data_IF_524653042973
#
_entry.id   IF_524653042973
#
_cell.length_a   1.000
_cell.length_b   1.000
_cell.length_c   1.000
_cell.angle_alpha   90.00
_cell.angle_beta   90.00
_cell.angle_gamma   90.00
#
_symmetry.space_group_name_H-M   'P 1'
#
loop_
_entity.id
_entity.type
_entity.pdbx_description
1 polymer ?
#
# COMPACT_ATOMS: atom_id res chain seq x y z
N UNK A 1 -34.43 28.34 2.93
CA UNK A 1 -34.62 26.79 3.02
C UNK A 1 -35.24 26.47 2.06
N UNK A 2 -36.00 26.46 1.42
CA UNK A 2 -36.87 25.83 0.00
C UNK A 2 -35.26 25.12 -0.80
N UNK A 3 -34.54 26.17 -1.53
CA UNK A 3 -33.27 25.52 -2.05
C UNK A 3 -32.42 24.77 -1.37
N UNK A 4 -32.48 24.74 0.22
CA UNK A 4 -31.99 23.10 0.84
C UNK A 4 -32.13 21.71 0.86
N UNK A 5 -33.62 22.14 1.15
CA UNK A 5 -34.59 20.82 0.87
C UNK A 5 -34.17 20.05 -0.94
N UNK A 6 -34.11 20.76 -1.80
CA UNK A 6 -34.16 19.98 -3.20
C UNK A 6 -32.86 19.96 -3.26
N UNK A 7 -31.70 20.06 -2.66
CA UNK A 7 -30.35 19.37 -2.49
C UNK A 7 -30.27 18.13 -2.05
N UNK A 8 -30.70 18.11 -0.80
CA UNK A 8 -30.97 17.20 0.04
C UNK A 8 -31.77 15.83 -0.52
N UNK A 9 -32.80 16.00 -1.45
CA UNK A 9 -33.81 14.99 -2.02
C UNK A 9 -32.85 14.57 -3.45
N UNK A 10 -32.06 15.35 -4.12
CA UNK A 10 -31.18 14.46 -5.28
C UNK A 10 -30.26 13.91 -4.50
N UNK A 11 -29.40 14.01 -3.31
CA UNK A 11 -28.77 13.73 -3.09
C UNK A 11 -29.11 12.20 -2.31
N UNK A 12 -30.03 11.95 -1.83
CA UNK A 12 -30.93 11.16 -0.96
C UNK A 12 -30.96 9.81 -2.43
N UNK A 13 -31.20 10.57 -3.72
CA UNK A 13 -32.04 9.84 -5.15
C UNK A 13 -30.22 9.16 -5.37
N UNK A 14 -29.18 9.55 -5.94
CA UNK A 14 -27.99 9.33 -5.94
C UNK A 14 -27.63 8.12 -4.85
N UNK A 15 -27.93 8.27 -3.66
CA UNK A 15 -27.44 7.19 -2.63
C UNK A 15 -28.55 6.00 -2.54
N UNK A 16 -29.55 5.83 -2.80
CA UNK A 16 -30.44 4.99 -3.27
C UNK A 16 -30.71 4.24 -4.80
N UNK A 17 -29.60 4.75 -5.93
CA UNK A 17 -29.74 4.26 -6.92
C UNK A 17 -27.97 3.83 -7.20
N UNK A 18 -27.01 3.86 -6.33
CA UNK A 18 -25.50 4.07 -6.53
C UNK A 18 -24.75 2.16 -6.36
N UNK A 19 -25.93 1.72 -5.42
CA UNK A 19 -25.24 0.23 -5.68
C UNK A 19 -24.75 -0.47 -7.14
N UNK A 20 -23.91 -0.29 -7.63
CA UNK A 20 -23.27 -1.14 -8.83
C UNK A 20 -22.96 -2.32 -8.36
N UNK A 21 -23.09 -3.50 -8.96
CA UNK A 21 -23.19 -4.69 -9.37
C UNK A 21 -22.03 -5.03 -8.55
N UNK A 22 -21.28 -5.86 -7.79
CA UNK A 22 -19.91 -6.62 -8.19
C UNK A 22 -19.57 -7.38 -8.53
N UNK A 23 -19.36 -8.03 -9.21
CA UNK A 23 -18.94 -9.21 -10.57
C UNK A 23 -17.61 -10.12 -9.84
N UNK A 24 -18.23 -11.11 -9.52
CA UNK A 24 -17.59 -12.27 -8.40
C UNK A 24 -16.80 -12.78 -9.66
N UNK A 25 -15.13 -12.89 -9.80
CA UNK A 25 -14.38 -13.76 -10.53
C UNK A 25 -14.48 -15.34 -9.86
N UNK A 26 -14.89 -15.78 -10.74
CA UNK A 26 -14.64 -17.36 -9.73
C UNK A 26 -13.33 -18.39 -10.40
N UNK A 27 -12.77 -18.78 -9.06
CA UNK A 27 -11.83 -19.06 -8.83
C UNK A 27 -11.50 -21.04 -9.59
N UNK A 28 -10.49 -21.32 -10.59
CA UNK A 28 -10.40 -22.42 -11.04
C UNK A 28 -9.69 -23.49 -10.24
N UNK A 29 -10.59 -24.45 -9.89
CA UNK A 29 -10.03 -25.81 -9.36
C UNK A 29 -8.61 -26.74 -9.90
N UNK A 30 -7.70 -27.02 -9.44
CA UNK A 30 -6.35 -27.57 -10.00
C UNK A 30 -6.86 -29.43 -9.40
N UNK A 31 -7.11 -29.91 -10.44
CA UNK A 31 -7.14 -31.45 -10.37
C UNK A 31 -5.81 -32.02 -10.53
N UNK A 32 -5.65 -32.84 -9.08
CA UNK A 32 -4.01 -33.08 -9.29
C UNK A 32 -4.15 -34.75 -9.76
N UNK A 33 -3.40 -35.10 -10.55
CA UNK A 33 -3.41 -36.24 -11.47
C UNK A 33 -2.44 -37.47 -9.91
N UNK A 34 -2.89 -38.46 -10.02
CA UNK A 34 -2.41 -39.70 -9.13
C UNK A 34 -1.26 -40.02 -9.99
N UNK A 35 -0.13 -40.20 -9.97
CA UNK A 35 1.27 -41.41 -10.51
C UNK A 35 1.59 -42.52 -9.50
N UNK A 36 1.48 -43.97 -10.05
CA UNK A 36 0.91 -44.98 -9.37
C UNK A 36 2.89 -45.12 -9.31
N UNK A 37 2.93 -46.48 -8.20
CA UNK A 37 4.15 -46.52 -7.48
C UNK A 37 4.68 -47.58 -8.58
N UNK A 38 5.95 -47.16 -8.79
CA UNK A 38 7.05 -47.94 -8.85
C UNK A 38 8.32 -48.26 -7.46
N UNK A 39 7.90 -49.80 -7.48
CA UNK A 39 9.08 -49.75 -7.07
C UNK A 39 10.58 -50.54 -7.38
N UNK A 40 11.78 -49.41 -6.83
CA UNK A 40 13.09 -49.37 -7.68
C UNK A 40 13.79 -49.67 -6.74
N UNK A 41 14.50 -50.32 -6.86
CA UNK A 41 15.87 -50.73 -5.98
C UNK A 41 16.99 -49.81 -5.34
N UNK A 42 17.14 -49.83 -4.04
CA UNK A 42 17.70 -48.90 -2.91
C UNK A 42 19.26 -48.94 -3.51
N UNK A 43 20.05 -47.52 -4.17
CA UNK A 43 20.99 -47.09 -4.21
C UNK A 43 20.90 -45.78 -3.97
N UNK A 44 21.52 -45.70 -3.04
CA UNK A 44 21.47 -44.44 -2.18
C UNK A 44 22.68 -43.76 -2.78
N UNK A 45 22.16 -42.82 -4.01
CA UNK A 45 22.71 -41.74 -4.79
C UNK A 45 22.55 -40.52 -4.13
N UNK A 46 23.90 -39.30 -3.54
CA UNK A 46 23.54 -38.19 -3.13
C UNK A 46 22.55 -37.52 -4.29
N UNK A 47 21.16 -36.96 -3.83
CA UNK A 47 20.82 -36.19 -4.39
C UNK A 47 21.06 -34.48 -3.98
N UNK A 48 21.94 -33.98 -4.63
CA UNK A 48 22.08 -33.04 -4.66
C UNK A 48 20.96 -32.37 -5.07
N UNK A 49 19.66 -31.48 -4.48
CA UNK A 49 18.44 -30.66 -3.99
C UNK A 49 19.20 -29.69 -4.95
N UNK A 50 19.10 -29.01 -5.67
CA UNK A 50 19.39 -27.57 -6.10
C UNK A 50 18.27 -26.38 -6.09
N UNK A 51 18.17 -25.93 -5.09
CA UNK A 51 17.20 -25.14 -4.98
C UNK A 51 17.00 -23.57 -5.56
N UNK A 52 16.12 -24.13 -6.43
CA UNK A 52 15.43 -22.87 -7.53
C UNK A 52 15.05 -21.82 -6.74
N UNK A 53 15.82 -20.87 -6.51
CA UNK A 53 14.89 -19.81 -5.56
C UNK A 53 13.99 -19.07 -7.10
N UNK A 54 12.67 -19.42 -6.72
CA UNK A 54 11.13 -18.72 -7.24
C UNK A 54 12.08 -17.31 -6.96
N UNK A 55 12.18 -16.43 -8.28
CA UNK A 55 11.98 -14.84 -7.84
C UNK A 55 10.58 -14.18 -7.72
N UNK A 56 10.13 -14.40 -6.96
CA UNK A 56 8.55 -13.71 -6.62
C UNK A 56 8.56 -12.45 -7.31
N UNK A 57 8.49 -11.77 -8.49
CA UNK A 57 8.20 -10.09 -8.28
C UNK A 57 6.98 -9.75 -7.90
N UNK A 58 7.54 -8.70 -6.99
CA UNK A 58 6.29 -8.22 -6.26
C UNK A 58 6.38 -6.62 -6.90
N UNK A 59 4.80 -6.14 -6.69
CA UNK A 59 4.66 -4.81 -6.74
C UNK A 59 4.71 -3.78 -6.18
N UNK A 60 6.15 -2.43 -6.38
CA UNK A 60 5.92 -1.85 -5.55
C UNK A 60 5.45 -1.04 -4.88
N UNK A 61 4.80 -0.32 -3.85
CA UNK A 61 3.47 0.31 -3.52
C UNK A 61 4.14 1.50 -2.65
N UNK A 62 3.83 2.86 -2.62
CA UNK A 62 3.62 4.11 -1.88
C UNK A 62 2.50 4.68 -1.81
N UNK A 63 1.78 4.63 -0.38
CA UNK A 63 0.65 5.49 -0.44
C UNK A 63 1.12 6.61 0.68
N UNK A 64 0.64 7.84 0.20
CA UNK A 64 0.60 9.73 0.92
C UNK A 64 -0.50 9.98 1.18
N UNK A 65 -0.62 10.14 2.31
CA UNK A 65 -1.86 10.44 3.29
C UNK A 65 -2.53 12.25 3.07
N UNK A 66 -1.25 12.96 2.62
CA UNK A 66 -1.65 14.78 2.46
C UNK A 66 -1.16 14.53 0.78
N UNK A 67 -0.79 13.77 -0.31
CA UNK A 67 -0.80 13.75 -1.52
C UNK A 67 0.91 14.62 -1.65
N UNK A 68 1.68 14.54 -1.35
CA UNK A 68 2.96 14.49 -1.55
C UNK A 68 3.81 15.03 -0.69
N UNK A 69 4.29 16.97 -0.91
CA UNK A 69 5.26 17.87 -0.05
C UNK A 69 4.37 18.84 0.43
N UNK A 70 3.57 18.21 1.87
CA UNK A 70 2.58 19.09 2.29
C UNK A 70 2.74 19.84 3.74
N UNK A 71 4.00 20.44 3.92
CA UNK A 71 4.35 20.66 5.82
C UNK A 71 3.55 21.67 6.32
N UNK A 72 2.37 21.52 5.89
CA UNK A 72 1.26 22.22 7.10
C UNK A 72 -0.08 21.10 7.21
N UNK A 73 0.28 20.06 6.58
CA UNK A 73 -0.82 18.92 7.32
C UNK A 73 0.32 17.86 8.34
N UNK A 74 -0.05 17.11 9.27
CA UNK A 74 0.84 16.04 9.63
C UNK A 74 0.23 14.88 8.44
N UNK A 75 1.14 14.71 7.87
CA UNK A 75 1.40 13.23 6.63
C UNK A 75 2.25 12.03 7.19
N UNK A 76 1.86 11.20 6.56
CA UNK A 76 2.50 9.94 6.62
C UNK A 76 2.28 9.37 5.34
N UNK A 77 3.28 8.25 4.95
CA UNK A 77 3.55 7.80 3.91
C UNK A 77 2.89 5.97 4.52
N UNK A 78 2.73 4.98 3.79
CA UNK A 78 2.88 3.41 3.98
C UNK A 78 2.67 2.87 2.82
N UNK A 79 3.76 1.56 2.77
CA UNK A 79 3.42 0.55 1.27
C UNK A 79 4.15 -0.45 1.58
N UNK A 80 5.02 -0.83 0.30
CA UNK A 80 5.52 -1.84 0.10
C UNK A 80 6.89 -2.17 -0.80
N UNK A 81 7.93 -1.99 -0.28
CA UNK A 81 9.14 -2.38 -1.12
C UNK A 81 9.09 -3.96 -1.99
N UNK A 82 9.56 -3.97 -3.19
CA UNK A 82 9.51 -4.67 -4.79
C UNK A 82 9.95 -5.95 -4.09
N UNK A 83 10.56 -6.21 -2.53
CA UNK A 83 10.91 -7.74 -1.60
C UNK A 83 9.48 -7.92 -1.01
N UNK A 84 8.66 -7.39 -0.69
CA UNK A 84 7.17 -7.45 -0.34
C UNK A 84 7.61 -6.78 1.22
N UNK A 85 8.31 -6.25 1.58
CA UNK A 85 8.67 -5.56 2.84
C UNK A 85 8.45 -4.54 3.07
N UNK A 86 6.78 -4.38 3.91
CA UNK A 86 6.05 -3.06 4.12
C UNK A 86 7.40 -2.38 5.12
N UNK A 87 6.78 -0.95 4.70
CA UNK A 87 7.11 0.25 5.10
C UNK A 87 6.09 1.29 5.55
N UNK A 88 6.09 2.27 6.58
CA UNK A 88 5.31 3.08 7.42
C UNK A 88 6.37 4.11 7.61
N UNK A 89 6.18 5.17 7.31
CA UNK A 89 6.66 6.97 8.02
C UNK A 89 6.02 7.91 7.98
N UNK A 90 5.81 8.82 9.11
CA UNK A 90 5.52 9.76 9.46
C UNK A 90 6.10 11.16 9.71
N UNK A 91 5.74 12.14 9.24
CA UNK A 91 5.87 13.23 9.59
C UNK A 91 6.61 13.55 10.64
N UNK A 92 7.59 14.38 11.06
CA UNK A 92 8.10 14.89 12.40
C UNK A 92 8.99 16.07 12.68
N UNK A 93 8.67 16.90 13.65
CA UNK A 93 9.33 17.76 14.20
C UNK A 93 10.59 17.40 14.80
N UNK A 94 11.89 17.74 13.63
CA UNK A 94 13.09 16.95 14.24
C UNK A 94 13.65 17.89 15.73
N UNK A 95 13.06 19.08 15.42
CA UNK A 95 12.83 20.29 16.43
C UNK A 95 12.48 21.43 16.29
N UNK A 96 11.83 22.34 16.93
CA UNK A 96 11.17 23.72 17.13
C UNK A 96 11.16 24.20 15.54
N UNK A 97 12.34 24.52 14.86
CA UNK A 97 11.90 24.81 13.49
C UNK A 97 12.35 23.89 12.30
N UNK A 98 12.35 22.53 12.50
CA UNK A 98 13.00 21.97 11.54
C UNK A 98 11.88 20.48 11.45
N UNK A 99 11.33 20.23 10.50
CA UNK A 99 10.31 19.42 9.95
C UNK A 99 10.91 18.40 8.75
N UNK A 100 10.42 17.28 9.68
CA UNK A 100 10.83 15.93 8.50
C UNK A 100 9.68 15.77 8.30
N UNK A 101 10.02 15.91 6.04
CA UNK A 101 8.81 15.75 5.68
C UNK A 101 8.60 14.09 5.14
N UNK A 102 7.86 13.08 5.44
CA UNK A 102 8.12 12.10 3.91
C UNK A 102 7.30 12.17 2.91
N UNK A 103 7.37 11.59 2.03
CA UNK A 103 6.99 11.88 0.88
C UNK A 103 6.25 10.23 -0.34
N UNK A 104 5.74 10.19 -1.19
CA UNK A 104 6.21 9.04 -2.08
C UNK A 104 6.09 9.89 -3.64
N UNK A 105 7.39 9.27 -4.16
CA UNK A 105 7.67 9.80 -5.27
C UNK A 105 8.11 8.66 -6.35
N UNK A 106 7.74 8.05 -7.29
CA UNK A 106 7.18 6.91 -8.22
C UNK A 106 7.57 6.11 -7.21
N UNK A 107 6.38 5.60 -6.65
CA UNK A 107 6.21 4.70 -5.91
C UNK A 107 7.38 4.52 -4.83
N UNK A 108 8.48 5.29 -4.54
CA UNK A 108 9.45 5.20 -3.86
C UNK A 108 9.22 5.91 -2.57
N UNK A 109 9.52 6.15 -1.19
CA UNK A 109 9.37 6.48 -0.45
C UNK A 109 10.48 7.65 -0.16
N UNK A 110 10.60 8.78 -0.13
CA UNK A 110 11.77 10.25 -0.42
C UNK A 110 10.98 10.67 1.11
N UNK A 111 12.37 11.59 1.65
CA UNK A 111 12.03 12.17 2.79
C UNK A 111 12.99 13.94 2.52
N UNK A 112 11.91 14.92 2.65
CA UNK A 112 12.91 16.48 2.89
C UNK A 112 12.86 17.15 3.94
N UNK A 113 13.97 17.96 4.05
CA UNK A 113 14.35 18.64 5.62
C UNK A 113 13.33 19.94 5.11
N UNK A 114 12.59 20.27 5.75
CA UNK A 114 11.77 21.98 5.92
C UNK A 114 12.55 22.92 7.21
N UNK A 115 12.82 23.78 6.80
CA UNK A 115 12.75 25.21 7.89
C UNK A 115 11.03 25.59 7.85
N UNK A 116 10.42 25.54 9.49
CA UNK A 116 9.52 26.22 9.24
C UNK A 116 9.96 27.67 10.13
N UNK A 117 9.37 28.73 9.74
CA UNK A 117 9.79 29.74 10.26
C UNK A 117 9.19 30.24 11.32
N UNK A 118 7.74 30.03 11.74
CA UNK A 118 6.83 30.11 12.71
C UNK A 118 7.09 28.45 13.75
N UNK A 119 8.08 27.92 13.56
CA UNK A 119 7.65 26.73 14.56
C UNK A 119 7.30 25.29 13.86
N UNK A 120 7.73 24.44 14.31
CA UNK A 120 7.16 23.33 13.88
C UNK A 120 6.23 22.34 15.11
N UNK A 121 5.29 22.14 14.96
CA UNK A 121 4.34 21.98 15.99
C UNK A 121 3.41 20.63 15.60
N UNK A 122 2.99 19.65 16.89
CA UNK A 122 2.05 18.59 15.85
C UNK A 122 2.58 17.83 14.70
N UNK A 123 3.60 17.91 14.92
CA UNK A 123 4.31 17.26 13.35
C UNK A 123 3.94 17.63 11.85
N UNK A 124 3.62 19.06 12.07
CA UNK A 124 4.08 20.15 10.75
C UNK A 124 4.40 21.36 11.05
N UNK A 125 4.75 22.06 10.33
CA UNK A 125 4.64 23.81 10.21
C UNK A 125 3.56 24.34 10.30
N UNK A 126 3.84 25.38 11.57
CA UNK A 126 2.48 26.58 11.91
C UNK A 126 2.54 27.98 11.10
#
# INVERSE_FOLDING_TARGET
MRRIISFLLIFVVIFLFGCGKEEIMEEEKITAAVIDEIEAEDKEVPVIVEEEKEDIVTVRLCHDTDNGIVRWVNGSIFGFYGNSTRFEFKDYCQNKNYLMEFYCEDENPKQFLFLCRNGCEDNHCA
#
